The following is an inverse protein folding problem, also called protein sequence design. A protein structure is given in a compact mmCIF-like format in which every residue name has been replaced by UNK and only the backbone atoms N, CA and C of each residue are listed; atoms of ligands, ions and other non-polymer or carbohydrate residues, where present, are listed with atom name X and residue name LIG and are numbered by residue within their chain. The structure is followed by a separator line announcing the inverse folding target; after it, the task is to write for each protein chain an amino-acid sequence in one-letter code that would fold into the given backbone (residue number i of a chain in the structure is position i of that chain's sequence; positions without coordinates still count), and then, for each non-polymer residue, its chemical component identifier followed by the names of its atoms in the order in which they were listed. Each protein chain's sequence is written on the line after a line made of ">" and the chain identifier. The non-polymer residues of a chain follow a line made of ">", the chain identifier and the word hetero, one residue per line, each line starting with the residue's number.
data_IF_781506970106
#
_entry.id   IF_781506970106
#
_cell.length_a   1.000
_cell.length_b   1.000
_cell.length_c   1.000
_cell.angle_alpha   90.00
_cell.angle_beta   90.00
_cell.angle_gamma   90.00
#
_symmetry.space_group_name_H-M   'P 1'
#
loop_
_entity.id
_entity.type
_entity.pdbx_description
1 polymer ?
#
# COMPACT_ATOMS: atom_id res chain seq x y z
N UNK A 1 -29.25 -61.38 -32.18
CA UNK A 1 -27.41 -60.75 -31.93
C UNK A 1 -27.60 -59.25 -31.76
N UNK A 2 -27.24 -58.30 -30.65
CA UNK A 2 -27.41 -57.57 -30.41
C UNK A 2 -26.35 -56.25 -31.16
N UNK A 3 -26.66 -55.04 -31.80
CA UNK A 3 -25.96 -54.46 -32.47
C UNK A 3 -25.57 -53.35 -31.48
N UNK A 4 -24.44 -53.06 -31.30
CA UNK A 4 -23.55 -52.37 -30.34
C UNK A 4 -23.30 -50.91 -31.13
N UNK A 5 -23.74 -50.19 -30.25
CA UNK A 5 -23.54 -48.54 -30.84
C UNK A 5 -22.20 -48.16 -30.83
N UNK A 6 -21.62 -47.54 -31.95
CA UNK A 6 -20.13 -47.61 -31.70
C UNK A 6 -20.17 -46.52 -30.22
N UNK A 7 -19.43 -46.99 -29.42
CA UNK A 7 -18.42 -45.82 -28.62
C UNK A 7 -18.30 -44.38 -28.70
N UNK A 8 -18.03 -44.35 -30.35
CA UNK A 8 -17.59 -42.99 -30.45
C UNK A 8 -18.36 -42.01 -30.14
N UNK A 9 -19.76 -42.65 -30.03
CA UNK A 9 -20.96 -41.45 -29.82
C UNK A 9 -21.20 -41.06 -28.30
N UNK A 10 -20.42 -41.67 -27.36
CA UNK A 10 -20.33 -41.86 -26.01
C UNK A 10 -19.21 -40.85 -25.42
N UNK A 11 -18.29 -41.21 -25.99
CA UNK A 11 -17.15 -40.34 -26.20
C UNK A 11 -16.12 -40.04 -26.79
N UNK A 12 -15.71 -38.45 -26.96
CA UNK A 12 -15.10 -37.69 -27.99
C UNK A 12 -13.97 -37.78 -27.28
N UNK A 13 -12.62 -38.15 -27.62
CA UNK A 13 -11.80 -37.89 -27.09
C UNK A 13 -10.49 -36.77 -28.12
N UNK A 14 -10.93 -36.08 -27.86
CA UNK A 14 -9.91 -34.78 -28.77
C UNK A 14 -8.51 -34.68 -27.77
N UNK A 15 -7.48 -35.65 -28.48
CA UNK A 15 -6.21 -35.39 -28.14
C UNK A 15 -5.52 -34.25 -29.17
N UNK A 16 -5.35 -32.91 -28.18
CA UNK A 16 -5.14 -31.91 -28.79
C UNK A 16 -3.21 -31.83 -28.69
N UNK A 17 -2.89 -32.27 -29.28
CA UNK A 17 -1.34 -32.67 -29.48
C UNK A 17 -0.71 -30.92 -29.51
N UNK A 18 -1.32 -29.63 -29.45
CA UNK A 18 -0.53 -28.71 -29.61
C UNK A 18 0.17 -28.77 -28.12
N UNK A 19 2.05 -28.69 -28.65
CA UNK A 19 2.23 -28.15 -27.22
C UNK A 19 1.92 -26.81 -26.79
N UNK A 20 1.75 -27.20 -25.61
CA UNK A 20 2.07 -25.93 -24.36
C UNK A 20 3.12 -25.61 -24.55
N UNK A 21 3.39 -23.92 -25.09
CA UNK A 21 4.57 -23.67 -25.50
C UNK A 21 5.36 -23.70 -24.00
N UNK A 22 6.81 -24.38 -23.63
CA UNK A 22 7.32 -24.34 -23.06
C UNK A 22 7.15 -23.20 -21.82
N UNK A 23 6.41 -22.94 -20.80
CA UNK A 23 6.61 -21.47 -20.18
C UNK A 23 7.44 -21.26 -19.95
N UNK A 24 7.65 -19.59 -21.05
CA UNK A 24 8.84 -19.04 -20.91
C UNK A 24 8.99 -18.37 -19.79
N UNK A 25 10.26 -18.87 -18.55
CA UNK A 25 10.12 -18.42 -17.64
C UNK A 25 10.34 -16.45 -17.90
N UNK A 26 9.56 -16.25 -17.65
CA UNK A 26 9.19 -14.19 -17.27
C UNK A 26 10.86 -13.66 -17.23
N UNK A 27 11.59 -12.78 -17.53
CA UNK A 27 12.56 -12.63 -16.95
C UNK A 27 12.29 -11.74 -15.32
N UNK A 28 12.71 -12.36 -14.20
CA UNK A 28 12.23 -12.27 -13.08
C UNK A 28 11.89 -10.78 -12.81
N UNK A 29 11.02 -10.59 -11.78
CA UNK A 29 10.46 -8.98 -11.79
C UNK A 29 11.52 -8.29 -11.09
N UNK A 30 12.29 -7.17 -11.38
CA UNK A 30 13.08 -6.34 -11.49
C UNK A 30 12.82 -5.65 -10.02
N UNK A 31 14.00 -5.57 -9.31
CA UNK A 31 13.91 -4.84 -7.77
C UNK A 31 15.10 -3.64 -7.85
N UNK A 32 14.00 -2.43 -7.66
CA UNK A 32 14.61 -1.73 -7.64
C UNK A 32 14.66 -0.97 -6.10
N UNK A 33 16.07 -0.90 -5.36
CA UNK A 33 15.85 -0.52 -3.97
C UNK A 33 15.94 1.04 -3.76
N UNK A 34 15.55 1.85 -3.27
CA UNK A 34 15.18 3.12 -3.10
C UNK A 34 15.28 4.18 -2.06
N UNK A 35 15.76 5.08 -1.65
CA UNK A 35 16.08 5.64 -0.43
C UNK A 35 15.13 6.99 -0.30
N UNK A 36 13.93 7.08 -1.26
CA UNK A 36 12.87 8.05 -1.02
C UNK A 36 12.11 7.71 -0.05
N UNK A 37 11.50 8.48 0.62
CA UNK A 37 10.10 8.26 1.29
C UNK A 37 8.51 8.04 1.00
N UNK A 38 9.09 7.74 0.07
CA UNK A 38 7.43 7.74 -0.97
C UNK A 38 6.65 6.26 -0.79
N UNK A 39 7.59 5.06 -0.48
CA UNK A 39 7.58 3.91 0.37
C UNK A 39 7.25 3.83 1.68
N UNK A 40 6.01 3.50 1.93
CA UNK A 40 6.53 3.25 3.77
C UNK A 40 7.15 2.19 4.10
N UNK A 41 7.61 2.12 5.00
CA UNK A 41 8.73 1.06 5.57
C UNK A 41 7.95 -0.38 6.05
N UNK A 42 6.80 0.18 6.18
CA UNK A 42 5.77 -0.80 6.40
C UNK A 42 5.28 -1.67 5.17
N UNK A 43 4.44 -0.95 3.91
CA UNK A 43 4.55 -1.22 2.66
C UNK A 43 5.62 -2.62 2.45
N UNK A 44 7.23 -1.54 2.34
CA UNK A 44 8.59 -2.05 2.10
C UNK A 44 8.05 -2.39 0.19
N UNK A 45 7.73 -2.51 -0.66
CA UNK A 45 7.93 -2.96 -1.87
C UNK A 45 6.56 -2.37 -2.55
N UNK A 46 6.96 -2.01 -3.66
CA UNK A 46 5.27 -1.73 -4.61
C UNK A 46 5.73 -1.98 -6.20
N UNK A 47 4.75 -2.58 -6.34
CA UNK A 47 4.50 -3.13 -7.77
C UNK A 47 4.04 -2.24 -8.31
N UNK A 48 4.87 -1.77 -10.04
CA UNK A 48 4.33 -1.31 -11.01
C UNK A 48 4.46 -2.22 -12.21
N UNK A 49 3.39 -1.62 -13.08
CA UNK A 49 3.44 -2.01 -14.49
C UNK A 49 3.55 -1.01 -15.64
N UNK A 50 4.06 -0.05 -15.30
CA UNK A 50 4.68 0.76 -16.16
C UNK A 50 5.03 2.53 -15.41
N UNK A 51 5.60 3.08 -16.16
CA UNK A 51 6.36 4.04 -15.79
C UNK A 51 5.35 5.55 -15.48
N UNK A 52 4.70 5.54 -16.28
CA UNK A 52 3.45 6.45 -15.56
C UNK A 52 3.11 6.69 -14.41
N UNK A 53 3.22 5.06 -13.55
CA UNK A 53 2.56 4.78 -12.05
C UNK A 53 4.12 5.43 -11.44
N UNK A 54 4.86 5.08 -11.70
CA UNK A 54 6.43 5.21 -10.91
C UNK A 54 6.77 7.02 -10.82
N UNK A 55 6.21 7.87 -12.09
CA UNK A 55 6.16 9.00 -12.20
C UNK A 55 5.15 9.34 -11.17
N UNK A 56 3.76 9.16 -11.29
CA UNK A 56 3.14 9.99 -10.17
C UNK A 56 2.97 9.51 -9.05
N UNK A 57 3.97 8.81 -8.38
CA UNK A 57 4.03 8.02 -6.94
C UNK A 57 5.53 9.22 -6.76
N UNK A 58 6.77 9.07 -7.39
CA UNK A 58 8.13 9.44 -7.44
C UNK A 58 8.40 10.77 -8.03
N UNK A 59 7.50 11.21 -8.64
CA UNK A 59 8.09 12.11 -9.92
C UNK A 59 9.11 12.22 -10.48
N UNK A 60 9.11 12.90 -11.31
CA UNK A 60 10.53 12.60 -12.66
C UNK A 60 11.97 12.44 -12.15
N UNK A 61 12.48 13.21 -10.95
CA UNK A 61 13.56 13.80 -10.73
C UNK A 61 13.92 12.45 -9.75
N UNK A 62 13.29 11.88 -9.15
CA UNK A 62 13.89 10.46 -8.03
C UNK A 62 14.64 9.40 -8.88
N UNK A 63 15.67 8.83 -8.25
CA UNK A 63 16.67 8.20 -8.74
C UNK A 63 15.93 6.82 -9.25
N UNK A 64 15.05 6.29 -8.39
CA UNK A 64 14.25 4.96 -8.85
C UNK A 64 12.83 5.47 -10.26
N UNK A 65 12.84 6.78 -10.19
CA UNK A 65 12.20 7.34 -11.66
C UNK A 65 13.00 6.44 -12.58
N UNK A 66 14.29 7.02 -12.34
CA UNK A 66 15.25 7.38 -14.02
C UNK A 66 15.73 5.46 -14.05
N UNK A 67 15.66 5.07 -12.87
CA UNK A 67 16.48 3.75 -13.19
C UNK A 67 15.03 2.66 -13.73
N UNK A 68 14.00 2.75 -13.32
CA UNK A 68 13.00 2.22 -14.12
C UNK A 68 12.15 2.74 -15.62
N UNK A 69 12.88 4.05 -15.66
CA UNK A 69 12.76 4.45 -17.24
C UNK A 69 13.77 3.66 -17.82
N UNK A 70 14.77 3.07 -17.68
CA UNK A 70 15.70 2.68 -18.20
C UNK A 70 15.26 0.84 -17.84
N UNK A 71 14.83 0.68 -17.39
CA UNK A 71 14.15 -0.47 -17.26
C UNK A 71 12.84 -1.18 -18.39
N UNK A 72 12.06 -0.12 -18.17
CA UNK A 72 11.03 -0.06 -18.93
C UNK A 72 11.02 0.61 -20.43
N UNK A 73 12.47 0.62 -21.07
CA UNK A 73 12.60 1.22 -21.97
C UNK A 73 13.54 -0.35 -23.14
N UNK A 74 13.44 -1.40 -22.50
CA UNK A 74 13.86 -2.47 -23.13
C UNK A 74 12.96 -3.42 -24.03
N UNK A 75 13.33 -4.06 -25.10
CA UNK A 75 12.78 -4.41 -25.88
C UNK A 75 13.16 -5.54 -25.68
N UNK A 76 11.92 -6.86 -25.31
CA UNK A 76 10.47 -7.00 -25.46
C UNK A 76 10.78 -6.01 -23.89
N UNK A 77 9.72 -5.17 -24.01
CA UNK A 77 9.03 -4.66 -23.02
C UNK A 77 8.88 -5.39 -21.60
N UNK A 78 9.35 -4.47 -20.57
CA UNK A 78 9.32 -5.53 -18.96
C UNK A 78 7.59 -5.40 -18.69
N UNK A 79 6.61 -6.48 -18.11
CA UNK A 79 5.39 -6.24 -17.63
C UNK A 79 4.94 -5.55 -16.51
N UNK A 80 6.25 -5.87 -15.22
CA UNK A 80 6.26 -5.60 -14.29
C UNK A 80 7.68 -5.07 -13.64
N UNK A 81 8.00 -3.91 -12.74
CA UNK A 81 8.86 -3.80 -11.81
C UNK A 81 8.34 -3.81 -10.65
N UNK A 82 9.22 -4.46 -9.87
CA UNK A 82 9.23 -3.48 -8.23
C UNK A 82 9.98 -2.42 -7.39
N UNK A 83 9.94 -1.76 -6.92
CA UNK A 83 10.50 -0.68 -6.03
C UNK A 83 10.14 -0.95 -4.89
N UNK A 84 11.55 -0.76 -4.10
CA UNK A 84 11.60 -1.37 -2.76
C UNK A 84 12.26 0.26 -1.91
N UNK A 85 11.50 -0.15 -0.48
CA UNK A 85 12.30 0.80 0.40
C UNK A 85 13.13 0.59 1.30
N UNK A 86 14.56 1.48 1.22
CA UNK A 86 15.54 1.18 1.91
C UNK A 86 15.50 2.59 2.95
N UNK A 87 15.19 2.15 4.13
CA UNK A 87 15.30 3.58 5.09
C UNK A 87 17.05 3.34 5.40
N UNK A 88 17.88 3.97 5.01
CA UNK A 88 19.32 4.56 4.99
C UNK A 88 19.14 5.48 6.40
N UNK A 89 18.15 5.97 6.10
CA UNK A 89 18.33 6.97 7.41
C UNK A 89 17.18 6.54 8.61
N UNK A 90 17.74 6.80 10.08
CA UNK A 90 16.22 6.69 10.87
C UNK A 90 14.74 6.77 10.05
N UNK A 91 14.31 6.06 9.94
CA UNK A 91 12.75 6.30 9.81
C UNK A 91 11.72 6.09 10.85
N UNK A 92 10.79 7.06 11.16
CA UNK A 92 10.14 6.47 12.60
C UNK A 92 9.16 5.50 11.90
N UNK A 93 8.48 4.60 13.01
CA UNK A 93 7.92 3.88 12.98
C UNK A 93 6.01 4.35 12.01
N UNK A 94 5.63 4.02 11.78
CA UNK A 94 4.00 3.76 11.47
C UNK A 94 3.47 3.18 11.89
N UNK A 95 1.94 3.60 12.27
CA UNK A 95 0.55 2.84 12.72
C UNK A 95 -0.38 3.67 11.80
N UNK A 96 -0.74 2.86 11.70
CA UNK A 96 -2.07 2.77 10.31
C UNK A 96 -3.18 2.92 11.01
N UNK A 97 -4.31 3.79 11.70
CA UNK A 97 -5.46 3.46 12.07
C UNK A 97 -6.55 2.36 10.83
N UNK A 98 -7.66 1.75 11.09
CA UNK A 98 -8.50 1.17 10.55
C UNK A 98 -9.03 2.17 9.75
N UNK A 99 -9.05 1.63 7.98
CA UNK A 99 -10.20 2.64 6.91
C UNK A 99 -11.69 2.86 7.40
N UNK A 100 -11.79 4.44 7.48
CA UNK A 100 -12.93 4.66 7.68
C UNK A 100 -14.08 4.60 7.01
N UNK A 101 -15.03 4.37 7.11
CA UNK A 101 -16.27 4.57 6.14
C UNK A 101 -16.49 5.99 6.27
N UNK A 102 -17.59 6.55 5.29
CA UNK A 102 -17.69 8.18 4.77
C UNK A 102 -18.73 8.48 6.05
N UNK A 103 -19.48 7.58 6.68
CA UNK A 103 -20.02 8.05 8.10
C UNK A 103 -19.45 8.00 8.98
N UNK A 104 -18.27 7.06 9.17
CA UNK A 104 -17.18 7.28 10.23
C UNK A 104 -16.64 8.07 10.20
N UNK A 105 -16.03 8.33 9.05
CA UNK A 105 -15.36 9.82 9.15
C UNK A 105 -15.87 11.27 9.22
N UNK A 106 -17.23 10.84 9.97
CA UNK A 106 -17.74 12.74 9.96
C UNK A 106 -17.15 13.40 11.64
N UNK A 107 -16.42 14.29 11.32
CA UNK A 107 -15.82 15.13 12.28
C UNK A 107 -17.05 15.70 13.20
N UNK A 108 -18.16 15.57 12.87
CA UNK A 108 -19.31 15.87 14.06
C UNK A 108 -19.37 15.36 15.13
N UNK A 109 -18.85 13.66 15.17
CA UNK A 109 -19.29 12.99 15.78
C UNK A 109 -18.40 13.10 16.98
N UNK A 110 -17.50 13.66 16.65
CA UNK A 110 -16.00 13.86 17.52
C UNK A 110 -15.89 14.94 18.37
N UNK A 111 -17.03 16.26 18.22
CA UNK A 111 -17.10 17.54 18.86
C UNK A 111 -17.59 17.00 20.33
N UNK A 112 -18.81 15.68 20.75
CA UNK A 112 -19.04 15.60 21.65
C UNK A 112 -17.98 14.49 22.83
N UNK A 113 -16.52 14.21 22.34
CA UNK A 113 -15.22 14.34 23.14
C UNK A 113 -14.41 15.38 23.25
N UNK A 114 -14.72 15.86 24.84
CA UNK A 114 -14.13 16.98 25.69
C UNK A 114 -13.14 16.67 26.80
N UNK A 115 -12.82 15.57 27.10
CA UNK A 115 -12.18 14.81 27.85
C UNK A 115 -11.34 13.53 27.37
N UNK A 116 -11.34 13.04 25.61
CA UNK A 116 -10.58 11.98 25.13
C UNK A 116 -9.51 11.64 25.78
N UNK A 117 -9.42 10.43 25.90
CA UNK A 117 -8.24 9.55 26.21
C UNK A 117 -7.77 8.39 25.57
N UNK A 118 -6.25 7.65 25.09
CA UNK A 118 -6.00 6.31 24.83
C UNK A 118 -4.69 6.74 25.34
N UNK A 119 -4.08 4.96 25.29
CA UNK A 119 -2.82 4.70 25.47
C UNK A 119 -2.54 4.62 24.25
N UNK A 120 -0.99 4.53 23.87
CA UNK A 120 -0.48 4.08 22.84
C UNK A 120 1.29 3.78 22.99
N UNK A 121 1.73 2.82 22.25
CA UNK A 121 3.02 2.67 23.01
C UNK A 121 4.08 3.31 21.83
N UNK A 122 5.17 4.19 22.37
CA UNK A 122 6.46 4.87 21.88
C UNK A 122 7.19 4.35 22.24
N UNK A 123 7.82 3.68 21.11
CA UNK A 123 9.40 3.68 21.46
C UNK A 123 9.38 2.28 22.92
N UNK A 124 8.19 1.28 22.75
CA UNK A 124 8.39 0.20 23.45
C UNK A 124 7.65 1.03 24.86
N UNK A 125 7.65 2.30 24.87
CA UNK A 125 6.69 2.65 26.31
C UNK A 125 5.14 2.85 25.98
N UNK A 126 4.30 2.55 27.14
CA UNK A 126 3.39 2.70 26.95
C UNK A 126 3.11 4.83 27.61
N UNK A 127 2.32 5.33 26.10
CA UNK A 127 1.95 6.58 26.86
C UNK A 127 0.69 6.91 26.90
N UNK A 128 0.24 7.76 28.12
CA UNK A 128 -1.50 7.52 28.40
C UNK A 128 -1.13 9.15 27.67
N UNK A 129 -2.33 9.37 26.56
CA UNK A 129 -2.69 10.62 25.91
C UNK A 129 -4.24 10.82 26.62
N UNK A 130 -4.03 12.55 27.12
CA UNK A 130 -5.25 12.47 28.35
C UNK A 130 -5.98 14.22 28.04
N UNK A 131 -6.73 14.58 28.19
CA UNK A 131 -7.19 16.05 27.87
C UNK A 131 -7.50 16.32 26.56
N UNK A 132 -7.98 15.47 25.87
CA UNK A 132 -8.08 15.47 24.00
C UNK A 132 -9.64 16.15 24.24
N UNK A 133 -9.80 17.65 23.92
CA UNK A 133 -10.90 18.24 23.56
C UNK A 133 -10.94 18.67 22.06
N UNK A 134 -12.29 17.50 21.31
CA UNK A 134 -12.31 17.50 19.92
C UNK A 134 -13.27 18.73 19.57
N UNK A 135 -13.94 19.29 20.26
CA UNK A 135 -15.01 20.26 20.45
C UNK A 135 -15.25 21.25 19.42
N UNK A 136 -13.72 21.69 19.11
CA UNK A 136 -13.02 22.56 18.19
C UNK A 136 -12.65 21.57 16.74
N UNK A 137 -13.14 20.38 16.57
CA UNK A 137 -12.51 20.41 14.83
C UNK A 137 -13.60 20.15 13.76
N UNK A 138 -13.57 20.81 13.10
CA UNK A 138 -14.25 21.16 11.76
C UNK A 138 -14.06 20.07 10.66
N UNK A 139 -13.33 19.05 10.47
CA UNK A 139 -12.44 18.06 9.63
C UNK A 139 -11.92 16.79 10.48
N UNK A 140 -11.58 15.93 9.46
CA UNK A 140 -10.31 15.01 10.22
C UNK A 140 -8.95 15.10 10.53
N UNK A 141 -8.84 16.34 9.55
CA UNK A 141 -7.53 16.98 9.59
C UNK A 141 -7.52 17.63 11.10
N UNK A 142 -8.42 18.38 11.28
CA UNK A 142 -9.03 18.96 12.73
C UNK A 142 -8.66 17.96 13.90
N UNK A 143 -9.38 16.87 13.57
CA UNK A 143 -9.21 15.64 14.85
C UNK A 143 -7.52 15.20 14.86
N UNK A 144 -6.82 15.06 13.50
CA UNK A 144 -5.59 14.83 13.78
C UNK A 144 -4.50 15.80 14.13
N UNK A 145 -4.65 16.81 14.02
CA UNK A 145 -3.94 18.47 14.80
C UNK A 145 -4.04 18.20 16.09
N UNK A 146 -5.21 18.05 17.34
CA UNK A 146 -5.94 18.11 18.25
C UNK A 146 -4.99 16.69 18.87
N UNK A 147 -4.90 15.84 18.55
CA UNK A 147 -4.53 14.52 18.54
C UNK A 147 -2.60 14.57 18.62
N UNK A 148 -2.56 15.27 17.35
CA UNK A 148 -1.25 15.26 17.11
C UNK A 148 -0.41 16.55 18.52
N UNK A 149 -0.63 16.92 18.63
CA UNK A 149 -0.46 18.48 19.94
C UNK A 149 0.13 17.93 21.23
N UNK A 150 -1.12 16.73 21.33
CA UNK A 150 -0.98 16.23 22.59
C UNK A 150 0.38 14.67 22.85
N UNK A 151 0.29 14.47 21.29
CA UNK A 151 1.49 13.36 21.22
C UNK A 151 2.80 13.78 21.14
N UNK A 152 3.06 14.96 20.63
CA UNK A 152 4.47 15.37 20.53
C UNK A 152 5.34 15.44 21.83
N UNK A 153 4.79 15.39 22.98
CA UNK A 153 5.64 15.20 24.31
C UNK A 153 5.79 13.97 24.23
N UNK A 154 5.49 12.86 23.74
CA UNK A 154 5.99 11.50 23.45
C UNK A 154 6.66 11.29 21.83
N UNK A 155 7.23 12.79 21.51
CA UNK A 155 8.10 12.20 19.88
C UNK A 155 7.32 11.87 19.02
N UNK A 156 5.66 11.90 18.87
CA UNK A 156 4.84 11.12 17.65
C UNK A 156 4.12 12.26 17.44
N UNK A 157 3.24 12.01 16.49
CA UNK A 157 2.77 12.26 15.32
C UNK A 157 1.29 12.10 15.08
N UNK A 158 0.34 12.42 14.59
CA UNK A 158 -0.98 11.70 14.21
C UNK A 158 -1.34 12.73 12.65
N UNK A 159 -1.64 11.79 11.94
CA UNK A 159 -2.25 12.77 10.28
C UNK A 159 -2.94 11.80 9.52
N UNK A 160 -4.77 12.43 8.69
CA UNK A 160 -5.42 12.13 8.08
C UNK A 160 -5.01 11.73 6.97
N UNK A 161 -4.90 10.66 6.52
CA UNK A 161 -4.27 10.46 5.03
C UNK A 161 -5.85 10.44 3.89
N UNK A 162 -6.92 11.16 4.41
CA UNK A 162 -8.14 10.87 3.59
C UNK A 162 -8.74 9.67 4.05
N UNK A 163 -8.71 9.03 4.63
CA UNK A 163 -9.42 7.40 4.94
C UNK A 163 -9.24 6.93 6.18
N UNK A 164 -7.64 7.09 7.02
CA UNK A 164 -7.65 6.91 8.15
C UNK A 164 -6.58 7.75 8.70
N UNK A 165 -6.20 8.00 10.07
CA UNK A 165 -5.05 8.16 10.89
C UNK A 165 -3.62 7.11 11.08
#
# INVERSE_FOLDING_TARGET
>A
MARALSVDRVVRVGINLQPMAAARRNFGTLLIIGASGVIDMEERLRAYTGIDGVAADFGMDAPEYRAAELYFSQSPRPAQLCVGRWGKTPTPAILKGGILSDGEADASAWASVKDGSFAVSVGGVSKDITGLDFSGAANMNGVAAVVSAALASAGASCAWDGQRF
#
